data_IF_861042698188
#
_entry.id   IF_861042698188
#
_cell.length_a   1.000
_cell.length_b   1.000
_cell.length_c   1.000
_cell.angle_alpha   90.00
_cell.angle_beta   90.00
_cell.angle_gamma   90.00
#
_symmetry.space_group_name_H-M   'P 1'
#
loop_
_entity.id
_entity.type
_entity.pdbx_description
1 polymer ?
#
# COMPACT_ATOMS: atom_id res chain seq x y z
N UNK A 1 2.17 15.39 -6.28
CA UNK A 1 1.64 14.46 -7.22
C UNK A 1 2.43 12.97 -6.86
N UNK A 2 1.92 12.25 -5.69
CA UNK A 2 2.56 11.50 -5.23
C UNK A 2 2.38 10.51 -5.58
N UNK A 3 3.23 9.46 -6.13
CA UNK A 3 3.26 8.63 -6.98
C UNK A 3 3.57 6.93 -6.60
N UNK A 4 2.81 5.76 -5.91
CA UNK A 4 2.64 4.72 -5.16
C UNK A 4 3.32 3.68 -5.74
N UNK A 5 4.02 2.76 -5.55
CA UNK A 5 4.50 1.77 -6.51
C UNK A 5 3.83 0.04 -5.86
N UNK A 6 3.54 -0.52 -6.76
CA UNK A 6 2.78 -1.81 -6.27
C UNK A 6 3.99 -2.74 -6.20
N UNK A 7 4.07 -3.50 -4.83
CA UNK A 7 4.60 -4.02 -4.57
C UNK A 7 3.90 -5.46 -4.01
N UNK A 8 4.29 -6.63 -5.10
CA UNK A 8 3.25 -8.02 -5.02
C UNK A 8 3.30 -8.85 -3.19
N UNK A 9 2.68 -8.49 -2.38
CA UNK A 9 3.40 -8.78 -0.90
C UNK A 9 3.07 -10.66 -0.42
N UNK A 10 2.89 -11.06 -1.26
CA UNK A 10 2.96 -12.65 -1.39
C UNK A 10 3.34 -13.17 -2.57
N UNK A 11 4.57 -13.24 -2.92
CA UNK A 11 4.96 -13.37 -4.19
C UNK A 11 6.62 -14.39 -4.11
N UNK A 12 6.84 -15.77 -4.59
CA UNK A 12 7.97 -16.14 -4.45
C UNK A 12 9.18 -15.50 -4.49
N UNK A 13 8.96 -14.35 -5.32
CA UNK A 13 10.14 -13.23 -5.71
C UNK A 13 9.52 -11.74 -5.59
N UNK A 14 9.91 -11.28 -4.30
CA UNK A 14 9.47 -10.24 -3.99
C UNK A 14 10.16 -8.67 -4.91
N UNK A 15 9.51 -7.90 -5.20
CA UNK A 15 9.93 -6.56 -6.08
C UNK A 15 8.74 -5.61 -6.30
N UNK A 16 8.93 -4.66 -7.06
CA UNK A 16 8.43 -3.48 -7.80
C UNK A 16 7.77 -4.39 -9.04
N UNK A 17 6.61 -4.28 -8.98
CA UNK A 17 6.05 -4.74 -10.52
C UNK A 17 5.25 -3.77 -11.65
N UNK A 18 5.16 -2.46 -10.60
CA UNK A 18 4.35 -1.17 -11.45
C UNK A 18 4.36 -0.38 -10.49
N UNK A 19 3.21 0.78 -11.14
CA UNK A 19 3.11 2.03 -10.98
C UNK A 19 1.31 2.77 -10.59
N UNK A 20 1.41 2.63 -9.48
CA UNK A 20 0.07 3.48 -8.96
C UNK A 20 0.07 4.96 -8.89
N UNK A 21 -1.52 5.24 -8.93
CA UNK A 21 -1.16 6.52 -8.54
C UNK A 21 -2.94 6.92 -7.51
N UNK A 22 -2.91 7.78 -6.22
CA UNK A 22 -3.72 7.99 -5.62
C UNK A 22 -4.92 8.79 -6.18
N UNK A 23 -6.19 8.58 -6.33
CA UNK A 23 -7.45 8.68 -6.76
C UNK A 23 -8.85 9.14 -5.78
N UNK A 24 -8.37 9.27 -4.40
CA UNK A 24 -8.93 9.73 -3.25
C UNK A 24 -8.36 10.52 -2.59
N UNK A 25 -8.37 11.78 -1.73
CA UNK A 25 -8.19 11.93 -0.35
C UNK A 25 -8.04 10.72 0.61
N UNK A 26 -7.27 10.62 1.93
CA UNK A 26 -7.48 9.96 2.95
C UNK A 26 -9.14 9.58 3.55
N UNK A 27 -9.69 8.73 3.76
CA UNK A 27 -10.92 8.81 4.51
C UNK A 27 -11.43 7.58 5.45
N UNK A 28 -12.18 7.10 6.22
CA UNK A 28 -11.84 6.22 7.21
C UNK A 28 -12.46 4.87 6.49
N UNK A 29 -11.36 3.61 6.97
CA UNK A 29 -11.69 2.38 6.42
C UNK A 29 -12.82 1.71 6.99
N UNK A 30 -13.98 1.78 6.39
CA UNK A 30 -15.45 1.08 6.85
C UNK A 30 -15.23 -0.13 7.18
N UNK A 31 -13.94 -1.08 6.67
CA UNK A 31 -13.74 -2.23 6.81
C UNK A 31 -13.33 -2.51 8.57
N UNK A 32 -12.67 -1.54 9.42
CA UNK A 32 -12.08 -1.63 10.36
C UNK A 32 -13.33 -1.82 11.36
N UNK A 33 -14.97 -0.99 11.45
CA UNK A 33 -15.57 -1.46 11.91
C UNK A 33 -16.69 -2.08 12.24
N UNK A 34 -16.58 -3.19 10.80
CA UNK A 34 -17.58 -4.63 10.80
C UNK A 34 -16.98 -5.88 11.07
N UNK A 35 -17.25 -6.26 12.48
CA UNK A 35 -17.38 -7.54 12.79
C UNK A 35 -16.99 -8.53 12.35
N UNK A 36 -17.35 -8.70 10.91
CA UNK A 36 -17.37 -9.96 9.74
C UNK A 36 -16.23 -9.75 9.44
N UNK A 37 -15.35 -8.23 8.79
CA UNK A 37 -14.35 -8.58 8.03
C UNK A 37 -13.12 -8.97 8.11
N UNK A 38 -12.36 -9.57 8.03
CA UNK A 38 -11.08 -9.99 8.34
C UNK A 38 -10.17 -9.02 8.98
N UNK A 39 -10.27 -7.49 8.68
CA UNK A 39 -9.32 -6.78 9.05
C UNK A 39 -10.58 -5.24 10.37
N UNK A 40 -11.55 -6.25 11.17
CA UNK A 40 -12.38 -5.83 12.30
C UNK A 40 -11.26 -5.19 13.28
N UNK A 41 -10.98 -3.78 13.58
CA UNK A 41 -10.96 -3.62 15.15
C UNK A 41 -11.59 -2.72 16.03
N UNK A 42 -12.00 -3.85 17.02
CA UNK A 42 -12.93 -3.29 18.51
C UNK A 42 -12.23 -2.32 18.98
N UNK A 43 -11.14 -1.97 18.35
CA UNK A 43 -11.06 -0.18 19.10
C UNK A 43 -11.39 0.97 18.40
N UNK A 44 -11.52 0.48 16.57
CA UNK A 44 -11.70 1.79 16.14
C UNK A 44 -13.01 2.18 15.99
N UNK A 45 -13.15 3.19 16.53
CA UNK A 45 -14.59 3.70 17.12
C UNK A 45 -15.11 4.32 15.54
N UNK A 46 -16.58 4.76 14.99
CA UNK A 46 -17.00 5.34 13.71
C UNK A 46 -17.27 6.53 14.87
N UNK A 47 -16.20 7.62 14.50
CA UNK A 47 -16.22 9.00 14.83
C UNK A 47 -15.74 10.07 14.05
N UNK A 48 -15.38 11.03 14.72
CA UNK A 48 -14.29 12.04 14.20
C UNK A 48 -12.49 12.19 13.70
N UNK A 49 -12.38 11.14 14.07
CA UNK A 49 -10.65 10.59 14.30
C UNK A 49 -10.88 9.09 14.31
N UNK A 50 -11.46 8.28 12.78
CA UNK A 50 -10.68 7.32 12.87
C UNK A 50 -9.31 6.32 12.84
N UNK A 51 -9.42 5.48 13.69
CA UNK A 51 -7.68 5.04 13.99
C UNK A 51 -6.99 4.54 12.39
N UNK A 52 -7.92 4.15 11.44
CA UNK A 52 -7.49 3.59 10.19
C UNK A 52 -8.58 4.44 9.10
N UNK A 53 -7.28 5.12 8.21
CA UNK A 53 -7.63 5.97 7.19
C UNK A 53 -7.79 4.90 5.69
N UNK A 54 -8.00 5.14 4.22
CA UNK A 54 -7.84 4.48 3.64
C UNK A 54 -7.54 5.71 2.28
N UNK A 55 -7.17 4.60 0.92
CA UNK A 55 -7.21 5.49 0.17
C UNK A 55 -7.79 4.55 -1.45
N UNK A 56 -7.97 5.32 -2.31
CA UNK A 56 -8.44 4.87 -3.54
C UNK A 56 -7.56 5.02 -4.53
N UNK A 57 -6.59 3.84 -5.05
CA UNK A 57 -5.50 3.62 -5.88
C UNK A 57 -6.58 3.49 -7.38
N UNK A 58 -5.51 4.25 -8.35
CA UNK A 58 -5.98 3.96 -10.14
C UNK A 58 -4.84 3.04 -10.53
N UNK A 59 -4.81 2.52 -11.14
CA UNK A 59 -3.65 1.84 -12.03
C UNK A 59 -2.84 2.29 -13.04
N UNK A 60 -1.90 2.69 -13.30
CA UNK A 60 -1.48 3.25 -14.42
C UNK A 60 -0.53 2.38 -15.50
N UNK A 61 0.62 1.93 -14.67
CA UNK A 61 0.79 1.09 -15.87
C UNK A 61 1.57 -0.15 -14.89
N UNK A 62 2.31 -1.18 -15.78
CA UNK A 62 3.35 -2.32 -15.12
C UNK A 62 4.76 -1.51 -15.43
N UNK A 63 5.89 -2.20 -14.99
CA UNK A 63 6.99 -2.21 -15.26
C UNK A 63 7.90 -3.08 -16.85
N UNK A 64 8.21 -2.89 -17.83
CA UNK A 64 8.95 -3.64 -18.27
C UNK A 64 9.73 -4.96 -17.82
N UNK A 65 10.50 -4.78 -16.54
CA UNK A 65 11.08 -5.49 -16.17
C UNK A 65 10.75 -5.21 -14.66
N UNK A 66 10.40 -5.91 -13.51
CA UNK A 66 10.35 -6.49 -11.84
C UNK A 66 11.54 -5.45 -11.67
N UNK A 67 11.61 -4.60 -10.68
CA UNK A 67 12.64 -4.33 -10.13
C UNK A 67 12.86 -5.43 -8.67
N UNK A 68 13.32 -6.42 -8.24
CA UNK A 68 13.73 -7.24 -7.47
C UNK A 68 13.91 -6.73 -5.88
N UNK A 69 13.75 -7.25 -4.62
CA UNK A 69 14.27 -6.78 -3.78
C UNK A 69 15.90 -6.98 -3.24
N UNK A 70 16.44 -8.03 -3.90
CA UNK A 70 17.99 -8.20 -4.23
C UNK A 70 18.24 -6.32 -5.09
N UNK A 71 17.79 -6.44 -5.94
CA UNK A 71 18.14 -5.21 -6.81
C UNK A 71 18.74 -3.82 -5.84
N UNK A 72 16.93 -3.66 -5.42
CA UNK A 72 16.59 -2.49 -4.06
C UNK A 72 17.63 -2.42 -3.67
N UNK A 73 18.04 -3.83 -2.34
CA UNK A 73 19.18 -3.52 -1.21
C UNK A 73 20.53 -3.39 -1.96
N UNK A 74 20.90 -3.99 -3.27
CA UNK A 74 22.03 -3.59 -3.74
C UNK A 74 22.54 -1.98 -3.81
N UNK A 75 21.51 -1.00 -4.15
CA UNK A 75 21.91 0.40 -3.92
C UNK A 75 21.88 1.14 -2.84
N UNK A 76 22.95 1.15 -2.01
CA UNK A 76 23.65 2.15 -1.44
C UNK A 76 22.60 3.44 -1.25
N UNK A 77 22.03 4.15 -2.35
CA UNK A 77 21.12 5.07 -2.07
C UNK A 77 19.95 5.26 -1.28
N UNK A 78 19.43 3.60 -1.67
CA UNK A 78 18.46 3.32 -0.43
C UNK A 78 18.61 2.86 0.73
N UNK A 79 19.14 2.93 1.17
CA UNK A 79 19.76 2.15 2.89
C UNK A 79 19.31 2.38 3.76
N UNK A 80 18.56 3.67 3.44
CA UNK A 80 17.63 4.08 4.43
C UNK A 80 16.31 3.61 4.49
N UNK A 81 15.98 3.36 3.07
CA UNK A 81 14.50 2.79 3.22
C UNK A 81 14.37 1.34 3.85
N UNK A 82 14.08 1.35 5.47
CA UNK A 82 13.88 0.20 6.55
C UNK A 82 12.41 -0.30 6.50
#
# INVERSE_FOLDING_TARGET
MIRHFFITLIAIFPGIYGIMTINSNAYPDYTAFNKKAKYYDPKSKKGKKPTWLMVDEKYKRKLKKPITLTELKSHKKLSTMG
#
